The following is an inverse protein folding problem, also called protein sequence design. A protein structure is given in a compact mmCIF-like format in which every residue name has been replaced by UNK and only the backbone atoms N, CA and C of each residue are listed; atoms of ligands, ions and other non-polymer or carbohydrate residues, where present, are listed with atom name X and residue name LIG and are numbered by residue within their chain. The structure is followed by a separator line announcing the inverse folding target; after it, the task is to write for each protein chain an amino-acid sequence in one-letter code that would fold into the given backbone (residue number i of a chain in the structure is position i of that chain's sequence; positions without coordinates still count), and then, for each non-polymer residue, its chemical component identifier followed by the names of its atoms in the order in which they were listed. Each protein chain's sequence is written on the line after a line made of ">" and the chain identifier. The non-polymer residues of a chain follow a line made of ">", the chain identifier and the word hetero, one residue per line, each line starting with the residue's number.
data_IF_562562917180
#
_entry.id   IF_562562917180
#
_cell.length_a   1.000
_cell.length_b   1.000
_cell.length_c   1.000
_cell.angle_alpha   90.00
_cell.angle_beta   90.00
_cell.angle_gamma   90.00
#
_symmetry.space_group_name_H-M   'P 1'
#
loop_
_entity.id
_entity.type
_entity.pdbx_description
1 polymer ?
#
# COMPACT_ATOMS: atom_id res chain seq x y z
N UNK A 1 13.39 -20.71 7.20
CA UNK A 1 11.97 -21.29 6.91
C UNK A 1 11.44 -21.27 5.43
N UNK A 2 11.36 -22.30 4.83
CA UNK A 2 10.68 -22.30 3.71
C UNK A 2 9.06 -22.25 3.29
N UNK A 3 8.43 -21.40 2.63
CA UNK A 3 6.92 -21.70 3.14
C UNK A 3 6.77 -21.88 1.85
N UNK A 4 6.03 -22.89 0.96
CA UNK A 4 5.56 -23.38 0.23
C UNK A 4 4.40 -22.68 -0.45
N UNK A 5 4.50 -21.92 -2.13
CA UNK A 5 2.74 -21.27 -1.67
C UNK A 5 3.14 -21.83 -4.04
N UNK A 6 1.98 -21.78 -4.22
CA UNK A 6 1.58 -21.30 -5.54
C UNK A 6 0.67 -20.21 -5.93
N UNK A 7 1.10 -19.41 -7.30
CA UNK A 7 0.69 -18.25 -7.30
C UNK A 7 -0.69 -18.51 -8.16
N UNK A 8 -1.72 -17.47 -7.72
CA UNK A 8 -2.97 -17.93 -8.24
C UNK A 8 -3.06 -16.79 -9.28
N UNK A 9 -2.82 -15.64 -9.32
CA UNK A 9 -3.19 -14.56 -10.38
C UNK A 9 -2.32 -12.98 -10.08
N UNK A 10 -2.61 -12.02 -10.41
CA UNK A 10 -2.20 -10.89 -10.33
C UNK A 10 -2.84 -10.26 -9.40
N UNK A 11 -2.55 -9.50 -7.84
CA UNK A 11 -2.94 -9.04 -7.13
C UNK A 11 -4.09 -7.84 -7.63
N UNK A 12 -3.24 -6.94 -8.24
CA UNK A 12 -3.75 -5.78 -8.53
C UNK A 12 -4.04 -5.84 -10.33
N UNK A 13 -4.92 -5.54 -11.11
CA UNK A 13 -5.19 -4.77 -12.62
C UNK A 13 -3.53 -4.27 -12.75
N UNK A 14 -2.88 -3.26 -12.40
CA UNK A 14 -1.68 -2.75 -12.29
C UNK A 14 -0.41 -3.87 -12.26
N UNK A 15 -0.50 -4.07 -14.00
CA UNK A 15 0.85 -5.61 -14.30
C UNK A 15 2.18 -4.31 -14.24
N UNK A 16 2.27 -3.41 -13.93
CA UNK A 16 3.72 -3.00 -13.37
C UNK A 16 3.63 -3.16 -12.09
N UNK A 17 2.56 -3.47 -11.11
CA UNK A 17 3.01 -3.81 -9.99
C UNK A 17 3.26 -5.15 -9.97
N UNK A 18 4.86 -5.73 -9.50
CA UNK A 18 5.03 -6.87 -9.36
C UNK A 18 4.74 -7.43 -7.86
N UNK A 19 2.98 -7.67 -7.69
CA UNK A 19 1.74 -7.98 -6.67
C UNK A 19 0.84 -9.01 -7.30
N UNK A 20 1.51 -10.46 -7.00
CA UNK A 20 0.37 -11.58 -6.73
C UNK A 20 -0.55 -11.85 -5.47
N UNK A 21 -1.66 -12.33 -5.82
CA UNK A 21 -2.46 -13.14 -4.96
C UNK A 21 -1.41 -15.16 -4.80
N UNK A 22 -1.17 -15.22 -3.81
CA UNK A 22 -0.85 -16.25 -3.57
C UNK A 22 -1.27 -17.10 -2.92
N UNK A 23 -1.37 -18.57 -2.75
CA UNK A 23 -1.93 -19.91 -1.66
C UNK A 23 -1.12 -20.64 -1.40
N UNK A 24 -0.83 -20.64 0.25
CA UNK A 24 -0.18 -21.59 0.26
C UNK A 24 -0.27 -23.09 0.73
N UNK A 25 1.09 -23.72 1.29
CA UNK A 25 0.23 -25.09 1.25
C UNK A 25 -1.07 -25.84 2.26
N UNK A 26 -0.68 -24.64 4.02
CA UNK A 26 -2.04 -24.68 4.38
C UNK A 26 -2.94 -24.29 3.72
N UNK A 27 -3.41 -23.46 2.85
CA UNK A 27 -4.28 -23.07 1.85
C UNK A 27 -4.61 -21.31 2.56
N UNK A 28 -3.44 -20.90 3.09
CA UNK A 28 -4.00 -19.60 3.74
C UNK A 28 -3.70 -18.57 2.27
N UNK A 29 -4.04 -17.35 1.96
CA UNK A 29 -3.88 -16.58 1.16
C UNK A 29 -3.25 -15.71 1.62
N UNK A 30 -2.11 -15.15 0.83
CA UNK A 30 -1.01 -14.20 0.74
C UNK A 30 -0.98 -13.31 -0.66
N UNK A 31 -0.54 -11.88 -0.14
CA UNK A 31 0.23 -11.39 -0.82
C UNK A 31 1.48 -11.50 -1.42
N UNK A 32 2.26 -11.68 -2.26
CA UNK A 32 3.27 -11.46 -2.51
C UNK A 32 3.92 -10.46 -3.16
N UNK A 33 5.01 -9.16 -3.37
CA UNK A 33 5.13 -8.24 -3.69
C UNK A 33 6.73 -8.57 -4.02
N UNK A 34 7.28 -7.62 -5.24
CA UNK A 34 8.73 -7.47 -5.56
C UNK A 34 8.71 -6.48 -5.62
N UNK A 35 9.49 -5.75 -4.86
CA UNK A 35 10.03 -4.56 -5.06
C UNK A 35 11.66 -4.20 -4.79
N UNK A 36 12.17 -3.12 -5.43
CA UNK A 36 13.86 -3.04 -5.38
C UNK A 36 13.89 -2.49 -3.76
N UNK A 37 12.50 -1.44 -2.99
CA UNK A 37 12.74 -0.40 -1.98
C UNK A 37 11.91 -0.68 -1.31
N UNK A 38 11.50 -2.01 -0.54
CA UNK A 38 10.03 -2.41 0.21
C UNK A 38 10.63 -1.48 1.62
N UNK A 39 10.09 -0.73 1.81
CA UNK A 39 10.10 0.63 3.72
C UNK A 39 9.42 -0.61 4.35
N UNK A 40 10.27 -1.51 4.92
CA UNK A 40 9.60 -2.62 5.83
C UNK A 40 9.47 -1.71 7.36
N UNK A 41 10.10 -0.73 7.96
CA UNK A 41 9.82 -0.38 9.03
C UNK A 41 8.55 0.84 8.57
N UNK A 42 8.15 1.48 7.61
CA UNK A 42 6.90 2.29 7.41
C UNK A 42 5.50 1.16 7.52
N UNK A 43 6.21 -0.65 6.77
CA UNK A 43 4.89 -0.90 6.82
C UNK A 43 4.28 -1.99 8.45
N UNK A 44 5.72 -2.06 8.93
CA UNK A 44 5.85 -2.79 10.53
C UNK A 44 4.95 -1.83 11.01
N UNK A 45 5.33 0.01 11.10
CA UNK A 45 4.87 0.57 12.38
C UNK A 45 3.54 0.45 11.60
N UNK A 46 2.61 1.21 10.48
CA UNK A 46 1.42 0.53 10.39
C UNK A 46 0.07 -0.55 10.46
N UNK A 47 1.61 -1.30 10.70
CA UNK A 47 0.83 -3.17 10.93
C UNK A 47 0.85 -3.26 12.45
N UNK A 48 1.56 -2.51 13.41
CA UNK A 48 1.42 -2.52 14.96
C UNK A 48 0.51 -2.21 15.31
N UNK A 49 -0.34 -0.87 14.28
CA UNK A 49 -1.31 -0.10 14.86
C UNK A 49 -2.78 -0.43 13.98
N UNK A 50 -2.92 -1.85 13.19
CA UNK A 50 -3.77 -2.73 12.28
C UNK A 50 -4.14 -1.67 11.77
N UNK A 51 -3.15 -0.97 10.71
CA UNK A 51 -3.44 0.02 10.28
C UNK A 51 -2.61 -0.40 8.62
N UNK A 52 -1.89 -1.75 8.75
CA UNK A 52 -1.76 -2.18 7.21
C UNK A 52 -1.74 -3.96 8.13
N UNK A 53 -1.89 -4.58 6.70
CA UNK A 53 -1.98 -6.20 7.31
C UNK A 53 -0.76 -6.55 7.62
N UNK A 54 -0.48 -7.95 8.14
CA UNK A 54 0.61 -8.07 8.88
C UNK A 54 1.70 -8.44 7.61
N UNK A 55 2.75 -8.14 8.17
CA UNK A 55 3.85 -8.57 7.27
C UNK A 55 4.61 -9.97 7.47
N UNK A 56 4.56 -10.86 6.46
CA UNK A 56 4.68 -12.07 7.06
C UNK A 56 5.96 -12.40 6.90
N UNK A 57 6.70 -12.50 5.91
CA UNK A 57 7.97 -12.18 5.30
C UNK A 57 8.75 -11.24 4.78
N UNK A 58 10.29 -10.56 4.87
CA UNK A 58 10.73 -9.90 3.93
C UNK A 58 12.34 -10.51 3.65
N UNK A 59 12.04 -10.90 2.39
CA UNK A 59 13.16 -11.46 2.39
C UNK A 59 14.76 -10.64 2.22
N UNK A 60 15.97 -10.95 3.40
CA UNK A 60 16.89 -10.52 3.74
C UNK A 60 18.20 -9.84 2.78
N UNK A 61 17.86 -10.99 1.15
CA UNK A 61 18.70 -10.62 -0.09
C UNK A 61 17.89 -10.20 -0.81
N UNK A 62 18.70 -9.19 -1.58
CA UNK A 62 18.11 -8.43 -2.48
C UNK A 62 19.25 -9.55 -3.53
N UNK A 63 18.17 -9.77 -4.53
CA UNK A 63 18.55 -10.90 -6.20
C UNK A 63 17.98 -9.65 -7.03
N UNK A 64 19.02 -9.60 -7.75
CA UNK A 64 19.31 -8.79 -8.85
C UNK A 64 18.58 -7.65 -8.98
N UNK A 65 18.69 -6.54 -7.32
CA UNK A 65 18.22 -5.49 -7.60
C UNK A 65 16.65 -5.62 -6.79
N UNK A 66 16.15 -6.90 -6.53
CA UNK A 66 14.70 -6.56 -5.84
C UNK A 66 14.72 -7.89 -4.64
N UNK A 67 13.82 -7.05 -3.36
CA UNK A 67 13.52 -8.31 -2.61
C UNK A 67 12.08 -8.59 -2.60
N UNK A 68 11.66 -10.12 -2.21
CA UNK A 68 10.36 -10.58 -2.08
C UNK A 68 9.88 -9.91 -0.79
N UNK A 69 8.92 -9.73 -0.86
CA UNK A 69 7.71 -9.55 0.17
C UNK A 69 6.75 -10.63 0.61
N UNK A 70 6.31 -11.32 1.76
CA UNK A 70 5.42 -11.45 1.86
C UNK A 70 4.59 -10.80 2.82
N UNK A 71 3.21 -10.80 2.36
CA UNK A 71 1.80 -10.17 3.17
C UNK A 71 0.82 -11.02 3.58
N UNK A 72 0.18 -10.68 4.48
CA UNK A 72 -0.72 -11.38 5.25
C UNK A 72 -2.27 -10.96 4.51
N UNK A 73 -3.12 -11.95 3.59
CA UNK A 73 -4.46 -11.63 3.31
C UNK A 73 -5.27 -12.23 3.78
N UNK A 74 -5.90 -11.90 4.79
CA UNK A 74 -6.82 -12.63 5.24
C UNK A 74 -8.66 -12.70 4.91
N UNK A 75 -9.07 -14.06 5.37
CA UNK A 75 -10.44 -14.23 4.74
C UNK A 75 -11.19 -12.62 5.03
N UNK A 76 -11.87 -12.11 4.08
CA UNK A 76 -12.73 -10.84 4.04
C UNK A 76 -12.03 -9.88 4.03
N UNK A 77 -10.50 -9.67 3.50
CA UNK A 77 -9.78 -8.64 2.90
C UNK A 77 -10.12 -9.06 1.13
N UNK A 78 -10.51 -7.84 1.13
CA UNK A 78 -10.25 -7.25 -0.48
C UNK A 78 -9.70 -5.84 -0.90
N UNK A 79 -9.36 -5.70 -2.17
CA UNK A 79 -9.16 -4.33 -2.66
C UNK A 79 -10.48 -3.43 -2.77
N UNK A 80 -9.48 -1.98 -1.93
CA UNK A 80 -10.50 -1.20 -2.15
C UNK A 80 -11.35 -0.53 -3.29
N UNK A 81 -12.87 -0.68 -3.46
CA UNK A 81 -13.94 -0.01 -4.87
C UNK A 81 -14.10 1.09 -4.80
N UNK A 82 -14.54 1.97 -5.46
CA UNK A 82 -14.74 3.68 -5.13
C UNK A 82 -16.47 3.28 -4.98
N UNK A 83 -16.69 1.75 -5.82
CA UNK A 83 -18.44 1.44 -4.99
C UNK A 83 -18.89 1.39 -3.88
N UNK A 84 -18.02 1.41 -3.05
CA UNK A 84 -18.89 1.37 -1.56
C UNK A 84 -19.79 2.20 -1.44
N UNK A 85 -20.77 2.52 -0.28
CA UNK A 85 -21.48 2.97 0.53
C UNK A 85 -20.68 4.13 1.02
N UNK A 86 -21.20 5.33 1.39
CA UNK A 86 -20.64 6.69 1.81
C UNK A 86 -20.19 6.22 2.92
N UNK A 87 -21.27 5.60 4.32
CA UNK A 87 -20.64 4.87 5.57
C UNK A 87 -19.67 4.47 5.53
N UNK A 88 -18.98 3.18 4.60
CA UNK A 88 -18.17 2.66 4.47
C UNK A 88 -17.04 3.66 4.03
N UNK A 89 -17.45 4.23 3.07
CA UNK A 89 -16.01 5.12 2.13
C UNK A 89 -16.00 5.68 2.97
N UNK A 90 -16.51 6.90 4.14
CA UNK A 90 -16.19 7.27 5.18
C UNK A 90 -15.38 6.77 6.58
N UNK A 91 -15.49 5.36 6.71
CA UNK A 91 -14.51 4.92 7.89
C UNK A 91 -13.33 4.51 7.07
N UNK A 92 -13.53 3.82 6.05
CA UNK A 92 -11.82 3.60 5.43
C UNK A 92 -11.06 4.88 4.97
N UNK A 93 -11.77 5.88 4.65
CA UNK A 93 -10.85 6.94 4.84
C UNK A 93 -10.31 7.73 5.96
N UNK A 94 -11.05 7.54 6.80
CA UNK A 94 -11.01 7.63 8.25
C UNK A 94 -9.69 7.04 8.58
N UNK A 95 -9.71 5.76 8.89
CA UNK A 95 -7.87 4.63 8.90
C UNK A 95 -6.79 4.94 7.75
N UNK A 96 -7.38 5.38 6.51
CA UNK A 96 -6.08 6.09 5.99
C UNK A 96 -6.12 7.27 6.34
N UNK A 97 -6.41 8.19 6.57
CA UNK A 97 -6.04 9.73 7.37
C UNK A 97 -5.09 8.96 8.67
N UNK A 98 -5.81 8.10 9.62
CA UNK A 98 -4.74 8.05 10.53
C UNK A 98 -3.13 7.60 10.21
N UNK A 99 -2.90 6.74 8.77
CA UNK A 99 -1.93 5.66 8.59
C UNK A 99 -1.33 6.55 8.23
N UNK A 100 -2.02 7.65 7.31
CA UNK A 100 -0.93 9.23 6.64
C UNK A 100 -0.30 9.57 7.89
N UNK A 101 -1.31 10.31 8.92
CA UNK A 101 -0.74 10.82 9.85
C UNK A 101 0.46 9.70 10.93
N UNK A 102 0.06 8.74 10.97
CA UNK A 102 1.13 7.88 12.08
C UNK A 102 2.34 7.96 10.90
N UNK A 103 2.51 7.87 9.65
CA UNK A 103 3.70 8.21 8.76
C UNK A 103 4.39 9.35 8.58
N UNK A 104 3.52 10.37 8.57
CA UNK A 104 3.74 11.76 8.56
C UNK A 104 4.73 12.17 9.75
N UNK A 105 3.82 11.72 11.13
CA UNK A 105 4.43 11.86 12.20
C UNK A 105 5.92 11.45 13.03
N UNK A 106 5.68 10.49 11.75
CA UNK A 106 8.00 9.76 11.77
C UNK A 106 8.12 10.15 10.65
N UNK A 107 8.26 11.20 10.29
CA UNK A 107 8.51 11.88 9.23
C UNK A 107 8.50 10.68 7.82
N UNK A 108 7.54 9.72 7.57
CA UNK A 108 8.01 9.34 6.10
C UNK A 108 6.41 9.87 5.56
N UNK A 109 6.81 9.44 4.22
CA UNK A 109 5.48 9.93 3.05
C UNK A 109 5.39 8.64 2.63
N UNK A 110 4.00 8.05 2.42
CA UNK A 110 3.87 6.71 1.67
C UNK A 110 3.68 7.24 0.07
N UNK A 111 3.66 8.11 -0.64
CA UNK A 111 4.19 8.30 -1.98
C UNK A 111 2.96 7.53 -2.70
N UNK A 112 2.66 6.45 -2.76
CA UNK A 112 1.66 5.25 -3.55
C UNK A 112 0.36 6.01 -2.94
N UNK A 113 -0.13 6.71 -2.89
CA UNK A 113 -1.52 7.13 -2.15
C UNK A 113 -2.57 6.37 -3.18
N UNK A 114 -3.23 5.62 -3.56
CA UNK A 114 -4.40 5.55 -4.09
C UNK A 114 -5.59 4.33 -3.78
N UNK A 115 -6.78 4.25 -4.74
CA UNK A 115 -7.56 3.19 -4.09
C UNK A 115 -6.97 1.77 -4.31
N UNK A 116 -6.29 1.66 -5.28
CA UNK A 116 -5.34 0.39 -5.75
C UNK A 116 -4.36 -0.26 -4.35
N UNK A 117 -3.86 0.81 -3.62
CA UNK A 117 -2.96 0.70 -2.66
C UNK A 117 -3.63 0.52 -1.34
N UNK A 118 -5.29 0.69 -1.18
CA UNK A 118 -5.76 -0.07 0.18
C UNK A 118 -6.28 -1.26 -0.19
N UNK A 119 -6.54 -1.94 0.82
CA UNK A 119 -7.32 -3.11 1.11
C UNK A 119 -8.13 -2.40 2.02
N UNK A 120 -9.57 -3.34 1.91
CA UNK A 120 -10.97 -3.21 3.28
C UNK A 120 -10.77 -4.60 3.81
N UNK A 121 -11.35 -4.79 4.98
CA UNK A 121 -11.72 -5.79 5.74
C UNK A 121 -12.76 -5.35 6.80
N UNK A 122 -13.57 -6.18 6.87
CA UNK A 122 -14.66 -6.83 7.72
C UNK A 122 -14.77 -6.86 9.33
N UNK A 123 -14.60 -6.34 10.31
CA UNK A 123 -14.01 -7.00 11.47
C UNK A 123 -15.29 -6.36 12.38
N UNK A 124 -15.66 -7.22 13.05
CA UNK A 124 -17.20 -7.48 14.17
C UNK A 124 -18.20 -6.39 13.25
N UNK A 125 -18.42 -6.50 12.04
CA UNK A 125 -19.45 -5.34 11.19
C UNK A 125 -18.85 -3.73 11.24
N UNK A 126 -17.67 -3.70 10.84
CA UNK A 126 -17.21 -2.55 10.94
C UNK A 126 -15.88 -2.76 10.22
N UNK A 127 -16.22 -2.02 9.39
CA UNK A 127 -15.21 -1.81 7.80
C UNK A 127 -14.27 -1.25 8.38
N UNK A 128 -12.64 -1.23 7.98
CA UNK A 128 -11.58 -0.79 8.27
C UNK A 128 -11.16 -0.55 7.12
N UNK A 129 -10.04 0.46 7.01
CA UNK A 129 -9.00 0.99 5.73
C UNK A 129 -7.48 0.51 6.50
N UNK A 130 -6.78 -0.39 5.10
CA UNK A 130 -5.22 -0.44 5.27
C UNK A 130 -4.88 0.01 4.36
N UNK A 131 -3.57 0.24 4.22
CA UNK A 131 -2.33 0.52 3.39
C UNK A 131 -1.40 -0.61 3.54
N UNK A 132 -1.22 -1.52 2.19
CA UNK A 132 -0.39 -2.37 2.12
C UNK A 132 1.13 -2.52 1.51
N UNK A 133 0.94 -1.09 0.17
CA UNK A 133 1.92 -1.13 -0.80
C UNK A 133 2.86 -0.14 -0.48
N UNK A 134 4.27 -0.43 0.44
CA UNK A 134 4.90 0.56 1.10
C UNK A 134 6.29 0.72 -0.05
N UNK A 135 6.22 0.37 -1.47
CA UNK A 135 7.37 0.18 -1.97
C UNK A 135 8.28 1.68 -2.22
N UNK A 136 7.26 2.55 -2.10
CA UNK A 136 7.04 4.06 -2.98
C UNK A 136 7.46 5.09 -1.30
N UNK A 137 7.45 4.17 0.07
CA UNK A 137 6.97 4.92 0.60
C UNK A 137 9.33 5.18 1.62
N UNK A 138 8.96 6.55 1.92
CA UNK A 138 10.05 7.18 2.04
C UNK A 138 10.38 8.59 3.12
N UNK A 139 11.69 9.19 3.56
CA UNK A 139 11.60 10.01 4.24
C UNK A 139 11.67 11.03 3.28
N UNK A 140 10.76 12.01 4.01
CA UNK A 140 9.98 12.94 3.33
C UNK A 140 11.20 14.41 3.67
N UNK A 141 11.33 14.92 1.72
CA UNK A 141 11.90 15.63 1.61
C UNK A 141 13.36 14.91 1.51
N UNK A 142 14.11 13.90 1.61
CA UNK A 142 15.27 13.54 1.49
C UNK A 142 14.88 11.98 0.29
N UNK A 143 13.76 11.44 0.35
CA UNK A 143 13.55 9.84 -0.91
C UNK A 143 12.96 11.13 -2.05
N UNK A 144 13.03 10.41 -3.08
CA UNK A 144 12.65 10.40 -4.16
C UNK A 144 11.83 9.64 -5.19
N UNK A 145 10.74 10.24 -5.60
CA UNK A 145 9.87 9.22 -6.95
C UNK A 145 10.63 8.63 -7.65
N UNK A 146 10.79 7.32 -8.14
CA UNK A 146 11.53 6.79 -9.15
C UNK A 146 11.09 7.82 -10.46
N UNK A 147 12.04 7.61 -11.37
CA UNK A 147 11.69 7.50 -13.02
C UNK A 147 10.14 6.87 -13.35
N UNK A 148 10.20 6.08 -13.15
CA UNK A 148 8.79 5.36 -13.48
C UNK A 148 7.65 5.76 -12.71
N UNK A 149 7.49 6.56 -12.32
CA UNK A 149 6.34 7.41 -11.00
C UNK A 149 5.21 7.00 -12.66
N UNK A 150 3.93 6.51 -12.06
CA UNK A 150 2.94 6.77 -12.95
C UNK A 150 2.72 8.07 -13.57
N UNK A 151 2.41 8.26 -14.92
CA UNK A 151 2.22 9.65 -15.32
C UNK A 151 1.01 10.47 -15.09
N UNK A 152 0.48 10.47 -13.64
CA UNK A 152 -0.94 10.59 -13.75
C UNK A 152 -1.08 12.03 -14.01
N UNK A 153 -2.48 12.25 -14.42
CA UNK A 153 -2.78 13.56 -14.87
C UNK A 153 -3.23 14.88 -13.83
N UNK A 154 -3.40 13.68 -12.39
CA UNK A 154 -3.52 14.65 -11.54
C UNK A 154 -2.73 14.80 -10.46
N UNK A 155 -1.83 15.22 -11.14
CA UNK A 155 -0.42 15.27 -9.46
C UNK A 155 -0.41 16.77 -8.85
N UNK A 156 0.39 16.46 -7.78
CA UNK A 156 0.82 17.65 -7.06
C UNK A 156 1.84 18.28 -7.40
N UNK A 157 2.12 19.60 -7.60
CA UNK A 157 3.50 19.90 -7.73
C UNK A 157 4.42 19.47 -7.20
N UNK A 158 5.69 19.56 -7.96
CA UNK A 158 7.05 18.63 -7.12
C UNK A 158 6.65 17.16 -7.05
N UNK A 159 5.52 16.08 -7.39
CA UNK A 159 6.00 14.86 -7.40
C UNK A 159 6.22 14.26 -8.44
N UNK A 160 7.45 14.84 -8.92
CA UNK A 160 7.71 14.31 -10.73
C UNK A 160 8.85 12.90 -10.33
N UNK A 161 9.35 12.66 -11.65
CA UNK A 161 10.15 11.56 -12.16
C UNK A 161 11.31 12.21 -11.22
N UNK A 162 11.80 11.81 -9.97
CA UNK A 162 13.18 11.80 -9.24
C UNK A 162 13.00 13.29 -8.47
N UNK A 163 11.65 13.84 -8.32
CA UNK A 163 10.92 14.98 -7.19
C UNK A 163 11.07 14.26 -6.32
N UNK A 164 11.19 14.83 -4.78
CA UNK A 164 11.32 14.29 -3.15
C UNK A 164 9.95 14.33 -2.88
N UNK A 165 10.06 13.38 -2.27
CA UNK A 165 8.59 12.65 -1.39
C UNK A 165 8.23 14.29 -0.61
N UNK A 166 7.11 14.36 -0.67
CA UNK A 166 6.43 15.43 0.08
C UNK A 166 5.48 14.84 0.86
N UNK A 167 5.23 15.44 2.31
CA UNK A 167 3.94 15.00 2.95
C UNK A 167 2.67 15.44 2.16
N UNK A 168 3.03 16.68 1.28
CA UNK A 168 1.86 17.38 1.35
C UNK A 168 1.25 16.73 -0.08
N UNK A 169 1.75 15.91 -1.06
CA UNK A 169 1.82 15.02 -1.89
C UNK A 169 0.73 14.06 -1.43
N UNK A 170 0.58 13.22 -0.14
CA UNK A 170 0.25 12.04 0.42
C UNK A 170 -1.57 12.83 0.46
N UNK A 171 -1.44 14.36 1.44
CA UNK A 171 -2.71 15.08 1.89
C UNK A 171 -3.14 15.30 0.48
N UNK A 172 -2.47 15.35 -0.59
CA UNK A 172 -3.39 15.93 -1.67
C UNK A 172 -3.90 14.82 -3.08
N UNK A 173 -3.72 13.67 -2.35
CA UNK A 173 -3.85 12.67 -2.98
C UNK A 173 -5.31 11.74 -2.17
N UNK A 174 -4.79 11.75 -0.84
CA UNK A 174 -6.06 11.56 0.35
C UNK A 174 -7.17 12.46 0.11
N UNK A 175 -6.99 13.95 -0.21
CA UNK A 175 -8.31 14.67 -0.20
C UNK A 175 -9.10 14.77 -1.63
N UNK A 176 -8.15 13.92 -2.80
CA UNK A 176 -8.80 13.21 -4.03
C UNK A 176 -9.86 12.07 -3.34
N UNK A 177 -9.11 10.75 -2.72
CA UNK A 177 -9.75 9.98 -2.48
C UNK A 177 -11.05 9.99 -1.57
N UNK A 178 -11.01 11.27 -0.80
CA UNK A 178 -11.87 11.41 0.17
C UNK A 178 -13.35 12.15 -0.39
N UNK A 179 -12.99 13.08 -1.83
CA UNK A 179 -13.92 13.09 -2.86
C UNK A 179 -14.34 11.96 -4.19
N UNK A 180 -13.46 10.83 -3.77
CA UNK A 180 -14.26 9.95 -4.57
C UNK A 180 -13.69 10.04 -5.88
N UNK A 181 -12.83 10.67 -6.51
CA UNK A 181 -11.86 11.87 -7.46
C UNK A 181 -11.00 9.95 -7.80
N UNK A 182 -11.41 10.04 -8.93
CA UNK A 182 -10.32 8.61 -9.63
C UNK A 182 -9.03 9.31 -9.71
N UNK A 183 -7.95 8.54 -9.33
CA UNK A 183 -6.36 8.86 -9.64
C UNK A 183 -6.03 8.27 -10.44
N UNK A 184 -5.79 8.84 -11.90
CA UNK A 184 -5.64 8.07 -13.01
C UNK A 184 -4.36 8.47 -12.80
#
# INVERSE_FOLDING_TARGET
>A
MIVPFLYNNWFTEDHNRFIWKATTDDRRLIIVQFSPNYNTIAHELCAGEGLAPRLLYECNKIINGWSMVVIELSEGMYLYDIKVTDQEHTAVMNDVTKTIQLLHDNNLVFGNLHSGSILIQNVDNKIRGMLFDFSLCGEHQKCYYPFSINQRTNRPSGAEPYGLLDKSHDLYYLGMLQKKEVIC
#
